data_IF_029883975565
#
_entry.id   IF_029883975565
#
_cell.length_a   1.000
_cell.length_b   1.000
_cell.length_c   1.000
_cell.angle_alpha   90.00
_cell.angle_beta   90.00
_cell.angle_gamma   90.00
#
_symmetry.space_group_name_H-M   'P 1'
#
loop_
_entity.id
_entity.type
_entity.pdbx_description
1 polymer ?
#
# COMPACT_ATOMS: atom_id res chain seq x y z
N UNK A 1 -28.74 16.04 7.23
CA UNK A 1 -27.91 17.36 7.80
C UNK A 1 -26.96 17.13 8.83
N UNK A 2 -25.80 16.47 8.48
CA UNK A 2 -24.68 16.53 9.56
C UNK A 2 -23.50 17.45 8.90
N UNK A 3 -23.44 18.73 9.74
CA UNK A 3 -22.46 19.73 9.56
C UNK A 3 -20.86 19.43 9.14
N UNK A 4 -20.60 19.58 7.93
CA UNK A 4 -19.13 19.87 7.29
C UNK A 4 -18.58 20.39 8.08
N UNK A 5 -17.63 20.12 9.01
CA UNK A 5 -16.97 21.71 9.20
C UNK A 5 -15.59 21.95 8.63
N UNK A 6 -15.51 22.80 7.66
CA UNK A 6 -14.24 23.49 6.83
C UNK A 6 -13.34 23.72 7.63
N UNK A 7 -12.12 23.62 7.94
CA UNK A 7 -10.87 24.03 8.67
C UNK A 7 -10.58 24.54 7.71
N UNK A 8 -10.41 26.18 7.72
CA UNK A 8 -9.18 26.90 6.96
C UNK A 8 -8.19 27.60 8.01
N UNK A 9 -6.73 26.68 7.63
CA UNK A 9 -5.76 27.27 7.79
C UNK A 9 -5.13 28.44 7.68
N UNK A 10 -5.03 29.26 8.62
CA UNK A 10 -4.21 30.53 7.94
C UNK A 10 -2.10 30.36 7.50
N UNK A 11 -2.59 30.97 6.24
CA UNK A 11 -1.17 30.94 5.86
C UNK A 11 -0.59 32.26 6.49
N UNK A 12 0.92 31.74 7.13
CA UNK A 12 1.86 32.90 7.39
C UNK A 12 2.97 33.14 6.65
N UNK A 13 3.23 34.23 6.01
CA UNK A 13 3.83 34.68 5.26
C UNK A 13 5.17 34.63 6.25
N UNK A 14 6.42 33.54 6.13
CA UNK A 14 7.74 34.59 6.69
C UNK A 14 8.83 35.38 5.26
N UNK A 15 9.04 36.10 5.55
CA UNK A 15 10.40 36.42 5.08
C UNK A 15 11.73 35.88 4.90
N UNK A 16 12.13 35.79 3.79
CA UNK A 16 13.66 35.35 3.60
C UNK A 16 14.59 36.70 3.76
N UNK A 17 15.72 36.11 4.85
CA UNK A 17 16.48 37.09 5.13
C UNK A 17 18.03 35.64 4.70
N UNK A 18 18.79 36.17 3.49
CA UNK A 18 19.83 35.72 3.89
C UNK A 18 21.03 35.69 4.46
N UNK A 19 21.38 34.24 4.98
CA UNK A 19 22.57 34.44 6.01
C UNK A 19 23.01 32.75 5.88
N UNK A 20 24.53 32.76 4.98
CA UNK A 20 24.95 31.52 5.13
C UNK A 20 25.42 30.78 6.15
N UNK A 21 24.37 30.23 6.67
CA UNK A 21 25.00 28.47 7.39
C UNK A 21 23.92 27.86 7.09
N UNK A 22 24.97 26.77 6.97
CA UNK A 22 24.15 25.22 6.28
C UNK A 22 23.01 24.67 7.75
N UNK A 23 22.17 25.57 7.91
CA UNK A 23 21.25 24.70 8.40
C UNK A 23 21.07 23.54 8.53
N UNK A 24 21.40 22.03 9.42
CA UNK A 24 21.21 21.03 9.75
C UNK A 24 19.46 21.04 9.33
N UNK A 25 19.10 20.76 8.29
CA UNK A 25 17.61 20.79 8.41
C UNK A 25 17.22 19.24 9.01
N UNK A 26 16.36 20.03 10.38
CA UNK A 26 15.75 18.86 11.56
C UNK A 26 14.91 18.28 10.31
N UNK A 27 14.99 17.46 10.01
CA UNK A 27 14.02 16.82 9.69
C UNK A 27 12.58 16.94 10.39
N UNK A 28 11.61 16.96 9.96
CA UNK A 28 9.90 17.15 10.99
C UNK A 28 9.97 15.74 11.23
N UNK A 29 9.57 15.15 12.91
CA UNK A 29 8.99 13.82 13.10
C UNK A 29 7.55 13.94 12.72
N UNK A 30 7.07 12.89 12.41
CA UNK A 30 5.73 12.04 12.47
C UNK A 30 5.17 11.14 13.00
N UNK A 31 5.26 11.54 14.43
CA UNK A 31 4.57 10.09 14.87
C UNK A 31 5.52 10.13 15.87
N UNK A 32 5.19 8.65 17.03
CA UNK A 32 5.99 8.06 18.12
C UNK A 32 5.86 6.89 18.02
N UNK A 33 7.05 5.87 18.64
CA UNK A 33 6.86 4.28 18.91
C UNK A 33 6.31 3.99 20.26
N UNK A 34 5.28 2.94 19.89
CA UNK A 34 5.07 2.12 21.15
C UNK A 34 5.25 0.99 20.94
N UNK A 35 6.54 0.75 22.08
CA UNK A 35 6.67 -1.11 22.36
C UNK A 35 5.39 -1.78 23.34
N UNK A 36 5.07 -2.83 22.90
CA UNK A 36 4.03 -3.28 23.87
C UNK A 36 4.76 -4.86 24.43
N UNK A 37 5.67 -5.29 23.64
CA UNK A 37 6.74 -6.92 23.70
C UNK A 37 7.81 -6.54 23.94
N UNK A 38 8.86 -6.64 24.38
CA UNK A 38 10.03 -5.98 24.52
C UNK A 38 11.41 -6.68 23.47
N UNK A 39 10.54 -7.88 22.39
CA UNK A 39 10.65 -8.45 21.59
C UNK A 39 10.67 -7.24 20.45
N UNK A 40 9.62 -6.41 20.01
CA UNK A 40 9.76 -5.03 19.44
C UNK A 40 10.77 -4.83 19.01
N UNK A 41 11.64 -4.61 20.40
CA UNK A 41 13.09 -3.74 20.35
C UNK A 41 14.10 -4.00 19.33
N UNK A 42 14.17 -5.14 18.63
CA UNK A 42 14.84 -6.01 18.02
C UNK A 42 14.56 -5.21 16.52
N UNK A 43 13.35 -4.21 16.57
CA UNK A 43 12.75 -3.47 15.13
C UNK A 43 13.39 -1.96 15.17
N UNK A 44 12.62 -1.76 16.85
CA UNK A 44 12.38 -0.17 16.63
C UNK A 44 13.19 0.50 18.42
N UNK A 45 12.68 1.42 18.88
CA UNK A 45 12.97 2.01 19.59
C UNK A 45 11.82 2.75 20.11
N UNK A 46 11.39 3.25 21.65
CA UNK A 46 10.38 4.76 21.84
C UNK A 46 11.25 5.76 21.32
N UNK A 47 12.36 5.67 21.01
CA UNK A 47 13.31 7.20 20.55
C UNK A 47 13.27 7.02 18.86
N UNK A 48 12.94 6.16 18.29
CA UNK A 48 12.67 5.67 16.88
C UNK A 48 12.49 6.86 16.20
N UNK A 49 13.06 7.37 15.25
CA UNK A 49 12.19 9.18 14.65
C UNK A 49 11.70 8.64 13.68
N UNK A 50 10.55 8.80 13.32
CA UNK A 50 9.58 8.82 11.94
C UNK A 50 10.15 10.19 10.90
N UNK A 51 10.82 10.13 10.30
CA UNK A 51 11.36 11.16 9.68
C UNK A 51 10.17 11.72 8.54
N UNK A 52 9.68 12.60 8.33
CA UNK A 52 9.07 13.50 6.89
C UNK A 52 9.93 13.40 5.31
N UNK A 53 9.84 12.47 4.69
CA UNK A 53 10.49 13.00 3.39
C UNK A 53 9.51 14.08 2.45
N UNK A 54 8.72 13.15 2.25
CA UNK A 54 7.67 14.16 1.65
C UNK A 54 6.80 14.36 1.96
N UNK A 55 5.70 16.23 2.25
CA UNK A 55 4.36 16.80 2.73
C UNK A 55 3.41 16.82 1.69
N UNK A 56 2.33 16.99 2.28
CA UNK A 56 1.00 17.69 0.84
C UNK A 56 1.37 16.70 -0.20
N UNK A 57 1.17 15.47 0.62
CA UNK A 57 0.25 14.57 -0.89
C UNK A 57 -1.09 14.50 -0.16
N UNK A 58 -1.88 13.55 -1.09
CA UNK A 58 -3.35 13.01 -1.46
C UNK A 58 -2.74 11.50 -1.16
N UNK A 59 -3.56 10.42 -0.91
CA UNK A 59 -3.56 9.37 -0.89
C UNK A 59 -2.38 8.82 -1.59
N UNK A 60 -1.30 8.66 -0.71
CA UNK A 60 0.05 8.21 -1.29
C UNK A 60 0.19 6.61 -0.78
N UNK A 61 0.29 6.05 -2.09
CA UNK A 61 0.22 4.55 -1.80
C UNK A 61 1.56 3.80 -2.27
N UNK A 62 1.49 1.96 -2.23
CA UNK A 62 2.17 1.67 -3.56
C UNK A 62 3.74 1.82 -3.55
N UNK A 63 4.33 2.07 -2.16
CA UNK A 63 5.57 2.05 -2.02
C UNK A 63 6.53 1.29 -2.31
N UNK A 64 7.44 1.09 -3.51
CA UNK A 64 8.55 0.11 -3.25
C UNK A 64 9.69 0.62 -3.57
N UNK A 65 10.93 -0.05 -2.94
CA UNK A 65 12.15 -0.07 -3.16
C UNK A 65 12.43 -0.09 -4.66
N UNK A 66 13.62 0.34 -5.00
CA UNK A 66 13.55 -0.18 -6.91
C UNK A 66 14.99 0.32 -6.51
N UNK A 67 15.93 -0.58 -6.82
CA UNK A 67 17.29 -1.24 -6.49
C UNK A 67 18.44 0.15 -7.47
N UNK A 68 17.44 -0.49 -8.78
CA UNK A 68 18.16 0.12 -10.02
C UNK A 68 18.44 1.22 -10.03
N UNK A 69 17.11 2.00 -9.24
CA UNK A 69 16.72 3.18 -9.36
C UNK A 69 17.87 4.55 -8.16
N UNK A 70 18.12 3.37 -7.42
CA UNK A 70 18.38 4.02 -5.76
C UNK A 70 17.67 4.65 -5.22
N UNK A 71 16.27 4.49 -5.17
CA UNK A 71 14.83 5.15 -5.15
C UNK A 71 13.96 4.53 -4.44
N UNK A 72 13.56 5.08 -3.63
CA UNK A 72 11.45 4.84 -3.28
C UNK A 72 10.81 5.07 -4.55
N UNK A 73 9.98 4.53 -5.46
CA UNK A 73 8.58 4.25 -6.11
C UNK A 73 7.61 4.83 -4.85
N UNK A 74 6.40 5.77 -4.97
CA UNK A 74 5.17 5.52 -4.62
C UNK A 74 4.48 6.03 -5.47
N UNK A 75 3.27 5.49 -5.42
CA UNK A 75 1.73 6.25 -6.07
C UNK A 75 1.11 7.28 -5.46
N UNK A 76 0.67 8.25 -6.39
CA UNK A 76 -0.42 8.96 -5.43
C UNK A 76 -1.71 8.73 -6.56
N UNK A 77 -2.44 8.06 -5.71
CA UNK A 77 -3.78 7.45 -6.78
C UNK A 77 -4.52 8.30 -7.23
N UNK A 78 -5.18 9.36 -6.14
CA UNK A 78 -5.60 10.57 -6.74
C UNK A 78 -5.61 11.19 -8.42
N UNK A 79 -3.67 11.35 -8.12
CA UNK A 79 -3.26 12.07 -9.16
C UNK A 79 -2.98 11.41 -10.66
N UNK A 80 -3.29 9.85 -10.11
CA UNK A 80 -3.01 9.76 -11.26
C UNK A 80 -1.56 9.02 -11.83
N UNK A 81 -0.52 9.15 -10.54
CA UNK A 81 0.75 9.69 -10.96
C UNK A 81 1.56 8.55 -10.00
N UNK A 82 2.84 8.16 -10.70
CA UNK A 82 3.97 7.51 -9.53
C UNK A 82 4.88 8.79 -9.40
N UNK A 83 5.70 8.88 -8.50
CA UNK A 83 6.42 9.64 -7.95
C UNK A 83 8.13 8.93 -7.55
N UNK A 84 9.22 9.88 -7.55
CA UNK A 84 10.70 8.94 -6.94
C UNK A 84 10.80 9.79 -5.80
N UNK A 85 11.90 9.43 -4.97
CA UNK A 85 12.08 10.16 -3.83
C UNK A 85 13.53 8.83 -3.83
N UNK A 86 14.79 10.28 -3.45
CA UNK A 86 15.52 9.68 -2.75
C UNK A 86 16.58 10.44 -1.94
N UNK A 87 17.20 10.02 -1.28
CA UNK A 87 18.45 11.01 -0.24
C UNK A 87 19.14 12.05 -0.89
N UNK A 88 19.53 11.72 -2.33
CA UNK A 88 20.24 12.77 -3.03
C UNK A 88 19.43 13.95 -4.10
N UNK A 89 18.52 13.44 -4.59
CA UNK A 89 17.53 14.32 -5.73
C UNK A 89 16.20 14.82 -4.91
N UNK A 90 15.82 14.13 -3.71
CA UNK A 90 14.93 13.98 -3.25
C UNK A 90 13.79 13.81 -4.09
N UNK A 91 12.62 14.61 -4.12
CA UNK A 91 11.10 13.83 -4.87
C UNK A 91 11.10 14.39 -6.15
N UNK A 92 10.57 13.93 -6.85
CA UNK A 92 10.22 14.43 -8.71
C UNK A 92 9.03 13.39 -8.79
N UNK A 93 8.49 13.36 -9.95
CA UNK A 93 7.59 12.55 -10.70
C UNK A 93 8.49 11.43 -11.48
N UNK A 94 7.53 10.33 -11.22
CA UNK A 94 8.97 9.51 -12.33
C UNK A 94 7.58 9.03 -13.23
N UNK A 95 6.27 9.21 -13.29
CA UNK A 95 5.77 8.16 -14.13
C UNK A 95 4.32 9.32 -14.25
N UNK A 96 3.37 9.42 -15.41
CA UNK A 96 2.12 9.89 -15.85
C UNK A 96 1.99 9.99 -17.29
N UNK A 97 0.45 8.79 -17.64
CA UNK A 97 -0.08 8.55 -16.30
C UNK A 97 0.06 7.19 -15.58
N UNK A 98 -0.27 6.62 -14.83
CA UNK A 98 0.09 5.60 -13.80
C UNK A 98 -0.84 3.87 -14.06
N UNK A 99 -2.28 4.67 -13.62
CA UNK A 99 -3.31 3.71 -13.85
C UNK A 99 -4.44 4.09 -14.65
N UNK A 100 -4.72 5.08 -15.10
CA UNK A 100 -6.21 5.17 -16.43
C UNK A 100 -5.35 5.84 -17.52
N UNK A 101 -5.11 5.17 -18.46
CA UNK A 101 -5.17 5.91 -20.10
C UNK A 101 -6.19 5.50 -20.83
N UNK A 102 -7.05 5.59 -20.27
CA UNK A 102 -8.71 6.02 -21.13
C UNK A 102 -9.35 5.26 -22.01
N UNK A 103 -8.89 3.42 -21.45
CA UNK A 103 -9.34 2.20 -22.36
C UNK A 103 -10.06 1.98 -21.76
N UNK A 104 -11.22 2.39 -20.92
CA UNK A 104 -12.12 1.91 -19.89
C UNK A 104 -13.02 2.83 -19.51
N UNK A 105 -14.28 2.92 -19.43
CA UNK A 105 -14.73 4.30 -18.68
C UNK A 105 -14.69 3.64 -17.12
N UNK A 106 -14.48 4.93 -16.74
CA UNK A 106 -14.06 5.61 -15.18
C UNK A 106 -15.41 6.36 -14.51
N UNK A 107 -15.30 6.42 -13.92
CA UNK A 107 -15.66 7.22 -12.41
C UNK A 107 -15.32 8.68 -12.68
N UNK A 108 -15.75 9.93 -12.84
CA UNK A 108 -15.19 10.93 -12.97
C UNK A 108 -14.79 11.30 -11.30
N UNK A 109 -15.24 10.93 -10.81
CA UNK A 109 -14.47 11.25 -8.97
C UNK A 109 -13.81 10.02 -8.39
N UNK A 110 -13.86 8.86 -9.25
CA UNK A 110 -12.58 7.72 -8.73
C UNK A 110 -11.38 8.27 -8.21
N UNK A 111 -10.93 7.13 -7.91
CA UNK A 111 -9.20 7.04 -7.94
C UNK A 111 -8.35 6.07 -8.88
N UNK A 112 -8.08 6.95 -9.99
CA UNK A 112 -7.72 6.08 -11.23
C UNK A 112 -6.80 6.17 -11.13
N UNK A 113 -5.63 6.72 -10.20
CA UNK A 113 -4.33 5.92 -10.20
C UNK A 113 -4.08 4.66 -10.36
N UNK A 114 -2.48 4.22 -10.58
CA UNK A 114 -2.20 2.85 -9.91
C UNK A 114 -1.98 2.88 -8.43
N UNK A 115 -1.92 1.49 -7.35
CA UNK A 115 -2.18 1.34 -6.17
C UNK A 115 -0.77 0.83 -6.06
N UNK A 116 -0.81 -0.42 -5.71
CA UNK A 116 0.20 -1.43 -5.15
C UNK A 116 1.05 -1.86 -6.46
N UNK A 117 2.31 -2.26 -5.96
CA UNK A 117 3.53 -1.97 -7.44
C UNK A 117 4.47 -3.14 -6.56
N UNK A 118 4.88 -3.99 -7.49
CA UNK A 118 5.83 -4.74 -7.08
C UNK A 118 6.71 -5.00 -8.32
N UNK A 119 8.09 -5.85 -8.00
CA UNK A 119 8.75 -6.34 -9.29
C UNK A 119 8.57 -8.02 -9.67
N UNK A 120 8.63 -8.18 -10.76
CA UNK A 120 8.66 -9.41 -11.01
C UNK A 120 10.30 -9.92 -11.18
N UNK A 121 10.16 -11.06 -11.51
CA UNK A 121 11.62 -11.80 -11.12
C UNK A 121 12.68 -11.40 -12.04
N UNK A 122 12.47 -10.64 -13.31
CA UNK A 122 12.93 -10.32 -14.36
C UNK A 122 13.46 -8.68 -13.95
N UNK A 123 13.10 -8.25 -12.64
CA UNK A 123 13.00 -7.23 -12.11
C UNK A 123 12.29 -5.58 -13.29
N UNK A 124 11.09 -6.74 -13.75
CA UNK A 124 10.08 -5.45 -14.33
C UNK A 124 8.88 -4.80 -13.56
N UNK A 125 8.35 -3.59 -13.69
CA UNK A 125 7.61 -3.10 -12.69
C UNK A 125 6.34 -3.68 -13.21
N UNK A 126 5.46 -4.27 -12.26
CA UNK A 126 4.01 -4.46 -12.31
C UNK A 126 3.26 -3.71 -11.14
N UNK A 127 2.20 -3.43 -11.76
CA UNK A 127 1.46 -2.16 -11.34
C UNK A 127 -0.62 -2.90 -11.39
N UNK A 128 -1.08 -2.89 -10.39
CA UNK A 128 -1.99 -2.90 -9.61
C UNK A 128 -2.90 -1.68 -10.33
N UNK A 129 -3.49 -1.40 -11.72
CA UNK A 129 -4.14 -0.25 -12.14
C UNK A 129 -5.61 -0.21 -11.73
N UNK A 130 -5.98 1.10 -10.62
CA UNK A 130 -7.37 1.24 -10.16
C UNK A 130 -8.17 1.56 -11.66
N UNK A 131 -7.70 2.64 -12.36
CA UNK A 131 -8.44 3.25 -13.72
C UNK A 131 -8.89 2.22 -14.88
N UNK A 132 -7.73 1.84 -14.96
CA UNK A 132 -8.32 0.87 -16.41
C UNK A 132 -8.41 -0.90 -15.89
N UNK A 133 -8.62 -0.82 -14.52
CA UNK A 133 -9.01 -2.03 -13.59
C UNK A 133 -8.36 -3.07 -14.82
N UNK A 134 -7.01 -2.96 -14.16
CA UNK A 134 -5.90 -4.67 -14.57
C UNK A 134 -4.96 -4.60 -13.82
N UNK A 135 -4.16 -5.66 -14.50
CA UNK A 135 -2.74 -5.67 -13.67
C UNK A 135 -1.74 -5.67 -14.39
N UNK A 136 -0.74 -5.32 -14.61
CA UNK A 136 0.34 -4.75 -15.71
C UNK A 136 1.25 -4.71 -15.87
N UNK A 137 2.28 -4.99 -16.78
CA UNK A 137 3.97 -5.14 -16.49
C UNK A 137 4.37 -3.76 -17.39
N UNK A 138 4.86 -2.93 -16.67
CA UNK A 138 6.00 -1.86 -17.69
C UNK A 138 6.88 -2.46 -18.46
N UNK A 139 6.36 -2.13 -19.71
CA UNK A 139 7.69 -2.89 -20.91
C UNK A 139 8.79 -1.91 -20.65
N UNK A 140 8.82 -0.56 -20.42
CA UNK A 140 9.58 0.47 -20.62
C UNK A 140 9.77 1.43 -19.65
N UNK A 141 11.12 1.09 -18.97
CA UNK A 141 11.61 2.16 -17.30
C UNK A 141 11.84 3.41 -18.32
N UNK A 142 11.94 3.89 -18.98
CA UNK A 142 13.18 4.91 -19.44
C UNK A 142 11.79 5.84 -20.81
N UNK A 143 10.81 5.66 -20.84
CA UNK A 143 9.88 6.60 -21.58
C UNK A 143 8.56 7.36 -20.51
N UNK A 144 8.77 8.54 -21.02
CA UNK A 144 7.83 9.38 -20.40
C UNK A 144 6.46 9.40 -21.04
N UNK A 145 6.21 8.12 -21.63
CA UNK A 145 4.98 7.56 -22.12
C UNK A 145 4.77 6.16 -22.04
N UNK A 146 3.99 5.56 -20.69
CA UNK A 146 4.47 4.75 -19.80
C UNK A 146 3.64 3.86 -21.50
N UNK A 147 4.69 2.44 -21.55
CA UNK A 147 3.69 1.09 -22.28
C UNK A 147 3.74 -0.24 -21.44
N UNK A 148 2.37 0.15 -21.43
CA UNK A 148 1.73 -1.08 -20.42
C UNK A 148 1.19 -2.88 -20.83
N UNK A 149 1.56 -3.68 -20.42
CA UNK A 149 1.34 -5.11 -21.11
C UNK A 149 0.31 -5.53 -19.98
N UNK A 150 -0.96 -5.88 -20.58
CA UNK A 150 -1.80 -6.33 -19.76
C UNK A 150 -1.65 -7.86 -19.19
N UNK A 151 -1.45 -7.98 -18.14
CA UNK A 151 -1.33 -9.12 -17.55
C UNK A 151 -2.73 -9.87 -16.96
N UNK A 152 -3.43 -9.07 -16.32
CA UNK A 152 -4.44 -9.86 -16.10
C UNK A 152 -5.68 -8.41 -16.25
N UNK A 153 -6.88 -8.34 -17.05
CA UNK A 153 -8.22 -7.88 -17.00
C UNK A 153 -9.23 -7.79 -16.97
N UNK A 154 -9.49 -9.04 -16.74
CA UNK A 154 -10.95 -9.42 -16.74
C UNK A 154 -11.02 -11.06 -15.61
N UNK A 155 -11.75 -11.16 -15.47
CA UNK A 155 -12.28 -12.49 -14.40
C UNK A 155 -13.64 -12.71 -15.07
N UNK A 156 -13.96 -14.47 -15.96
CA UNK A 156 -15.03 -14.67 -16.83
C UNK A 156 -15.70 -13.68 -17.71
N UNK A 157 -14.82 -13.09 -18.27
CA UNK A 157 -15.42 -11.70 -19.15
C UNK A 157 -15.86 -10.36 -18.70
N UNK A 158 -15.97 -10.41 -17.44
CA UNK A 158 -16.09 -8.71 -16.74
C UNK A 158 -14.53 -8.19 -16.21
N UNK A 159 -14.33 -7.16 -16.06
CA UNK A 159 -13.69 -6.22 -15.59
C UNK A 159 -13.94 -6.43 -14.46
N UNK A 160 -12.41 -6.21 -13.70
CA UNK A 160 -12.10 -6.26 -12.45
C UNK A 160 -12.87 -5.29 -11.95
N UNK A 161 -12.69 -4.92 -10.32
CA UNK A 161 -13.40 -3.28 -9.66
C UNK A 161 -12.32 -2.31 -10.07
N UNK A 162 -11.13 -2.72 -9.07
CA UNK A 162 -9.87 -1.87 -9.19
C UNK A 162 -8.71 -2.45 -8.06
N UNK A 163 -7.50 -3.57 -9.32
CA UNK A 163 -7.06 -4.06 -8.67
C UNK A 163 -6.13 -3.43 -7.61
N UNK A 164 -5.60 -3.39 -6.02
CA UNK A 164 -5.51 -2.63 -5.17
C UNK A 164 -3.66 -2.92 -5.38
N UNK A 165 -3.63 -4.45 -4.29
CA UNK A 165 -2.14 -4.68 -3.86
C UNK A 165 -2.30 -5.58 -4.44
N UNK A 166 -0.77 -6.55 -4.22
CA UNK A 166 -0.70 -7.33 -5.15
C UNK A 166 1.12 -8.09 -4.64
N UNK A 167 1.56 -9.15 -5.09
CA UNK A 167 2.38 -10.44 -4.30
C UNK A 167 3.01 -11.24 -5.33
N UNK A 168 3.72 -11.75 -5.41
CA UNK A 168 4.60 -12.81 -6.37
C UNK A 168 4.61 -14.11 -5.32
N UNK A 169 4.10 -15.11 -4.98
CA UNK A 169 4.45 -16.13 -4.78
C UNK A 169 6.07 -16.70 -5.71
N UNK A 170 6.94 -17.96 -5.13
CA UNK A 170 8.10 -18.35 -5.26
C UNK A 170 7.79 -18.90 -6.95
N UNK A 171 6.61 -19.89 -7.04
CA UNK A 171 5.92 -20.36 -8.39
C UNK A 171 5.94 -19.57 -9.68
N UNK A 172 6.29 -18.00 -9.38
CA UNK A 172 5.52 -17.33 -10.05
C UNK A 172 4.01 -17.17 -10.65
N UNK A 173 3.50 -17.49 -9.32
CA UNK A 173 1.62 -16.84 -9.28
C UNK A 173 1.63 -15.43 -8.43
N UNK A 174 0.95 -15.15 -9.36
CA UNK A 174 0.76 -13.53 -8.91
C UNK A 174 -0.77 -13.57 -8.13
N UNK A 175 -0.39 -13.21 -6.76
CA UNK A 175 -2.07 -12.89 -5.85
C UNK A 175 -2.15 -11.39 -5.84
N UNK A 176 -3.29 -11.16 -6.06
CA UNK A 176 -4.15 -9.37 -6.03
C UNK A 176 -5.09 -9.27 -5.59
N UNK A 177 -5.57 -8.12 -4.46
CA UNK A 177 -6.92 -8.03 -4.32
C UNK A 177 -7.45 -6.90 -5.41
N UNK A 178 -8.67 -6.83 -5.14
CA UNK A 178 -9.55 -6.44 -6.18
C UNK A 178 -10.91 -5.46 -5.70
N UNK A 179 -10.82 -4.55 -4.77
CA UNK A 179 -11.59 -4.26 -4.16
C UNK A 179 -12.05 -2.44 -4.77
N UNK A 180 -13.55 -2.28 -4.96
CA UNK A 180 -14.04 -0.88 -5.65
C UNK A 180 -13.20 0.31 -5.13
N UNK A 181 -12.17 0.75 -4.70
CA UNK A 181 -12.03 1.87 -4.55
C UNK A 181 -11.47 2.71 -5.53
N UNK A 182 -11.18 2.15 -6.56
CA UNK A 182 -11.11 2.74 -8.15
C UNK A 182 -12.35 3.60 -8.66
N UNK A 183 -13.58 3.50 -8.02
CA UNK A 183 -14.92 3.51 -8.20
C UNK A 183 -14.85 5.28 -7.42
N UNK A 184 -14.69 5.70 -6.64
CA UNK A 184 -14.31 6.79 -5.45
C UNK A 184 -15.08 6.35 -4.29
N UNK A 185 -14.82 6.93 -3.66
CA UNK A 185 -15.31 6.82 -1.90
C UNK A 185 -17.03 7.29 -2.23
N UNK A 186 -17.70 7.67 -2.65
CA UNK A 186 -19.19 8.29 -3.11
C UNK A 186 -19.77 7.00 -3.27
N UNK A 187 -19.04 6.08 -4.14
CA UNK A 187 -19.61 5.41 -5.06
C UNK A 187 -19.17 3.77 -5.08
N UNK A 188 -18.10 3.86 -3.82
CA UNK A 188 -17.78 2.34 -3.41
C UNK A 188 -18.09 0.98 -3.70
N UNK A 189 -19.46 0.70 -2.96
CA UNK A 189 -20.46 -0.59 -3.12
C UNK A 189 -21.38 -0.10 -4.71
N UNK A 190 -21.63 1.09 -5.31
CA UNK A 190 -22.78 1.45 -5.55
C UNK A 190 -22.69 1.73 -7.14
N UNK A 191 -21.49 1.85 -7.62
CA UNK A 191 -20.83 2.30 -9.02
C UNK A 191 -21.70 1.14 -10.37
N UNK A 192 -22.63 2.18 -11.07
CA UNK A 192 -22.87 1.54 -12.27
C UNK A 192 -22.17 0.91 -12.92
N UNK A 193 -20.70 0.66 -12.84
CA UNK A 193 -19.45 0.32 -13.46
C UNK A 193 -18.77 -0.93 -12.98
N UNK A 194 -19.38 -1.04 -11.82
CA UNK A 194 -18.77 -2.60 -11.16
C UNK A 194 -19.87 -3.74 -11.95
N UNK A 195 -18.67 -3.99 -12.44
CA UNK A 195 -18.81 -5.33 -13.40
C UNK A 195 -18.85 -7.09 -12.56
N UNK A 196 -17.72 -6.86 -11.80
CA UNK A 196 -17.50 -8.20 -10.84
C UNK A 196 -18.88 -8.21 -9.63
N UNK A 197 -19.19 -9.28 -9.13
CA UNK A 197 -20.47 -9.62 -8.15
C UNK A 197 -19.45 -9.27 -7.02
N UNK A 198 -18.45 -9.28 -6.66
CA UNK A 198 -17.43 -9.66 -5.54
C UNK A 198 -16.88 -8.44 -5.53
N UNK A 199 -15.96 -8.29 -4.08
CA UNK A 199 -14.92 -7.73 -3.99
C UNK A 199 -13.60 -8.94 -3.69
N UNK A 200 -12.74 -9.33 -4.92
CA UNK A 200 -12.38 -11.01 -4.65
C UNK A 200 -11.00 -10.50 -4.30
N UNK A 201 -9.56 -11.90 -4.28
CA UNK A 201 -9.10 -11.49 -3.97
C UNK A 201 -8.46 -12.91 -4.99
N UNK A 202 -7.71 -12.76 -6.36
CA UNK A 202 -7.43 -13.62 -7.53
C UNK A 202 -5.97 -13.80 -7.33
N UNK A 203 -5.81 -15.06 -7.73
CA UNK A 203 -4.54 -15.88 -8.22
C UNK A 203 -4.32 -15.51 -9.78
N UNK A 204 -3.39 -14.86 -10.19
CA UNK A 204 -2.83 -15.31 -11.86
C UNK A 204 -2.09 -16.24 -12.00
N UNK A 205 -2.18 -17.29 -12.55
CA UNK A 205 -1.13 -18.32 -12.46
C UNK A 205 0.09 -17.90 -13.79
N UNK A 206 1.28 -18.65 -12.94
CA UNK A 206 2.50 -18.27 -14.27
C UNK A 206 2.02 -18.45 -15.70
N UNK A 207 1.02 -19.20 -15.71
CA UNK A 207 0.48 -19.94 -17.23
C UNK A 207 -0.42 -18.81 -17.91
N UNK A 208 -1.28 -17.78 -16.67
CA UNK A 208 -1.75 -16.63 -17.49
C UNK A 208 -3.49 -16.68 -16.92
N UNK A 209 -3.41 -18.19 -16.53
CA UNK A 209 -4.95 -18.38 -15.80
C UNK A 209 -5.34 -17.50 -14.55
N UNK A 210 -6.38 -16.46 -14.60
CA UNK A 210 -7.05 -16.05 -13.32
C UNK A 210 -8.11 -16.99 -12.57
N UNK A 211 -8.02 -16.79 -11.61
CA UNK A 211 -8.32 -17.47 -10.49
C UNK A 211 -9.11 -16.87 -9.13
N UNK A 212 -10.43 -16.73 -8.86
CA UNK A 212 -11.11 -15.94 -7.73
C UNK A 212 -10.84 -16.92 -6.51
N UNK A 213 -10.17 -16.54 -5.65
CA UNK A 213 -9.69 -17.56 -4.43
C UNK A 213 -10.58 -17.32 -3.31
N UNK A 214 -10.68 -15.60 -3.02
CA UNK A 214 -11.67 -15.62 -1.46
C UNK A 214 -12.65 -14.44 -2.50
N UNK A 215 -13.97 -14.31 -2.20
CA UNK A 215 -15.00 -13.65 -2.40
C UNK A 215 -16.23 -13.14 -1.70
N UNK A 216 -15.68 -13.23 -0.36
CA UNK A 216 -16.34 -12.77 1.18
C UNK A 216 -15.43 -12.08 1.82
N UNK A 217 -14.15 -11.08 1.23
CA UNK A 217 -14.37 -9.96 2.17
C UNK A 217 -14.33 -9.08 1.87
N UNK A 218 -15.12 -8.10 2.42
CA UNK A 218 -15.58 -6.81 1.86
C UNK A 218 -15.13 -5.77 1.22
N UNK A 219 -13.67 -5.76 1.61
CA UNK A 219 -12.43 -4.50 1.68
C UNK A 219 -11.71 -5.12 1.55
N UNK A 220 -11.19 -6.06 0.81
CA UNK A 220 -10.09 -7.00 0.75
C UNK A 220 -8.63 -5.86 0.48
N UNK A 221 -7.98 -5.56 0.96
CA UNK A 221 -6.65 -4.28 0.62
C UNK A 221 -5.12 -5.44 0.55
N UNK A 222 -3.99 -4.94 1.48
CA UNK A 222 -2.87 -5.36 1.45
C UNK A 222 -2.64 -6.71 1.22
N UNK A 223 -2.21 -7.26 0.46
CA UNK A 223 -1.81 -8.91 0.50
C UNK A 223 -0.09 -9.61 0.50
N UNK A 224 0.28 -10.40 0.91
CA UNK A 224 1.50 -10.86 1.60
C UNK A 224 1.48 -12.06 1.40
N UNK A 225 2.73 -12.74 1.11
CA UNK A 225 2.96 -14.02 1.51
C UNK A 225 4.09 -14.38 2.51
N UNK A 226 3.96 -15.20 3.13
CA UNK A 226 5.50 -15.63 4.13
C UNK A 226 6.03 -16.20 3.56
N UNK A 227 7.31 -15.87 4.53
CA UNK A 227 8.95 -16.11 3.40
C UNK A 227 9.08 -17.61 2.77
N UNK A 228 8.43 -18.57 3.65
CA UNK A 228 8.42 -20.05 3.07
C UNK A 228 7.18 -20.11 1.73
N UNK A 229 6.37 -19.52 2.16
CA UNK A 229 5.44 -19.49 0.58
C UNK A 229 4.41 -19.66 1.23
N UNK A 230 4.15 -19.95 2.32
CA UNK A 230 3.05 -21.45 3.06
C UNK A 230 1.91 -20.68 3.43
N UNK A 231 1.77 -19.15 3.50
CA UNK A 231 0.96 -18.27 4.51
C UNK A 231 0.13 -17.52 3.42
N UNK A 232 -0.60 -17.19 3.02
CA UNK A 232 -1.30 -15.62 2.18
C UNK A 232 -2.08 -14.91 3.66
N UNK A 233 -1.20 -13.47 3.50
CA UNK A 233 -2.10 -12.50 4.64
C UNK A 233 -3.11 -11.60 3.91
N UNK A 234 -3.91 -11.45 4.42
CA UNK A 234 -5.11 -10.21 3.44
C UNK A 234 -5.56 -9.18 4.45
N UNK A 235 -5.36 -8.04 4.28
CA UNK A 235 -5.72 -7.72 5.32
C UNK A 235 -7.26 -6.91 4.60
N UNK A 236 -8.34 -6.79 5.78
CA UNK A 236 -9.27 -5.74 5.97
C UNK A 236 -9.81 -4.69 5.99
N UNK A 237 -9.83 -3.75 5.13
CA UNK A 237 -10.18 -2.27 5.22
C UNK A 237 -11.72 -1.74 5.92
N UNK A 238 -12.40 -2.97 6.05
CA UNK A 238 -14.01 -2.75 6.96
C UNK A 238 -13.93 -2.70 8.26
N UNK A 239 -13.80 -0.91 8.43
CA UNK A 239 -13.67 -0.51 9.81
C UNK A 239 -14.40 -1.39 10.89
N UNK A 240 -16.09 -2.04 10.56
CA UNK A 240 -16.91 -3.02 11.42
C UNK A 240 -15.89 -4.62 11.69
N UNK A 241 -14.93 -4.44 10.49
CA UNK A 241 -14.64 -5.91 10.83
C UNK A 241 -13.67 -6.23 10.30
N UNK A 242 -12.41 -5.12 11.43
CA UNK A 242 -10.95 -4.78 11.05
C UNK A 242 -10.33 -6.06 11.36
N UNK A 243 -9.66 -6.70 10.46
CA UNK A 243 -9.08 -8.44 10.84
C UNK A 243 -8.26 -8.32 9.86
N UNK A 244 -6.65 -8.96 9.84
CA UNK A 244 -6.22 -9.45 9.25
C UNK A 244 -6.60 -10.76 8.83
N UNK A 245 -6.61 -11.39 7.61
CA UNK A 245 -7.27 -12.93 7.64
C UNK A 245 -5.85 -13.78 7.01
N UNK A 246 -5.78 -14.86 7.43
CA UNK A 246 -4.37 -15.73 6.84
C UNK A 246 -5.61 -17.00 6.22
N UNK A 247 -4.48 -17.77 5.53
CA UNK A 247 -4.56 -18.66 4.58
C UNK A 247 -3.58 -19.58 4.57
N UNK A 248 -3.76 -20.98 4.18
CA UNK A 248 -2.79 -21.88 4.18
C UNK A 248 -2.51 -21.74 2.39
N UNK A 249 -1.61 -21.70 1.44
CA UNK A 249 -1.48 -21.87 0.19
C UNK A 249 -1.29 -23.19 0.07
N UNK A 250 -1.99 -23.95 -1.06
CA UNK A 250 -1.67 -25.16 -1.27
C UNK A 250 -1.77 -25.27 -2.58
N UNK A 251 -1.75 -26.53 -3.23
CA UNK A 251 -2.23 -27.05 -4.81
C UNK A 251 -3.28 -26.67 -5.06
N UNK A 252 -4.31 -27.16 -4.28
CA UNK A 252 -5.82 -26.71 -4.86
C UNK A 252 -6.10 -25.63 -4.59
N UNK A 253 -5.13 -24.41 -3.97
CA UNK A 253 -5.56 -23.33 -3.48
C UNK A 253 -5.46 -22.60 -1.90
N UNK A 254 -6.73 -21.77 -1.48
CA UNK A 254 -6.44 -21.47 -0.14
C UNK A 254 -7.08 -22.66 0.90
N UNK A 255 -6.41 -22.69 1.35
CA UNK A 255 -6.80 -23.53 2.87
C UNK A 255 -7.06 -22.84 3.78
N UNK A 256 -7.58 -23.68 4.89
CA UNK A 256 -7.18 -23.40 6.64
C UNK A 256 -7.76 -21.75 6.95
N UNK A 257 -8.63 -21.20 5.97
CA UNK A 257 -8.96 -19.70 7.03
C UNK A 257 -9.12 -19.19 8.48
N UNK A 258 -8.40 -18.22 8.45
CA UNK A 258 -8.23 -17.88 9.89
C UNK A 258 -8.42 -16.63 10.10
N UNK A 259 -8.15 -15.64 11.19
CA UNK A 259 -8.46 -14.98 12.00
C UNK A 259 -6.74 -14.52 11.94
N UNK A 260 -5.93 -13.62 11.52
CA UNK A 260 -4.07 -13.75 11.69
C UNK A 260 -4.00 -12.67 13.03
N UNK A 261 -4.46 -11.62 12.80
CA UNK A 261 -5.19 -10.55 14.31
C UNK A 261 -6.11 -10.00 13.88
N UNK A 262 -6.95 -9.74 15.09
CA UNK A 262 -8.33 -8.66 15.48
C UNK A 262 -7.30 -7.51 16.13
N UNK A 263 -8.05 -6.27 14.66
CA UNK A 263 -7.81 -5.00 15.30
C UNK A 263 -8.76 -4.05 16.31
N UNK A 264 -9.83 -5.20 16.24
CA UNK A 264 -11.36 -4.75 16.86
C UNK A 264 -11.62 -3.78 18.43
N UNK A 265 -10.53 -4.15 19.19
CA UNK A 265 -9.87 -3.46 20.19
C UNK A 265 -8.92 -2.13 19.68
N UNK A 266 -8.10 -1.97 19.02
CA UNK A 266 -7.24 -0.92 18.80
C UNK A 266 -7.84 0.02 18.05
N UNK A 267 -8.83 -0.01 17.17
CA UNK A 267 -9.83 0.97 16.72
C UNK A 267 -10.78 1.35 17.60
N UNK A 268 -11.24 1.19 18.24
CA UNK A 268 -11.58 1.63 19.54
C UNK A 268 -10.83 3.08 20.44
N UNK A 269 -9.55 3.22 20.01
CA UNK A 269 -9.00 3.88 20.72
C UNK A 269 -7.66 4.57 19.64
N UNK A 270 -7.54 4.28 18.47
CA UNK A 270 -6.85 4.65 17.67
C UNK A 270 -7.35 4.67 15.96
N UNK A 271 -6.92 5.92 15.33
CA UNK A 271 -7.57 6.21 14.52
C UNK A 271 -7.07 4.94 13.40
N UNK A 272 -7.88 4.72 11.80
CA UNK A 272 -6.76 4.43 10.74
C UNK A 272 -7.93 2.97 10.75
N UNK A 273 -7.13 2.29 9.69
CA UNK A 273 -7.68 0.98 8.82
C UNK A 273 -6.58 0.08 8.40
N UNK A 274 -6.97 -1.73 8.31
CA UNK A 274 -5.88 -2.14 7.96
C UNK A 274 -5.79 -1.72 6.06
N UNK A 275 -4.47 -1.62 5.61
CA UNK A 275 -4.78 -1.07 4.39
C UNK A 275 -3.27 -2.08 3.71
N UNK A 276 -2.22 -1.42 3.48
CA UNK A 276 -0.99 -2.58 2.89
C UNK A 276 -0.29 -3.45 4.25
N UNK A 277 0.43 -4.54 4.11
CA UNK A 277 1.41 -5.20 4.89
C UNK A 277 2.70 -5.78 3.94
N UNK A 278 3.69 -5.82 4.69
CA UNK A 278 4.79 -6.21 4.25
C UNK A 278 5.37 -7.59 5.14
N UNK A 279 5.63 -8.26 4.62
CA UNK A 279 6.63 -9.60 5.17
C UNK A 279 8.16 -9.23 5.51
N UNK A 280 8.56 -9.29 6.83
CA UNK A 280 10.27 -8.59 6.96
C UNK A 280 10.61 -10.15 6.93
N UNK A 281 11.90 -10.34 6.24
CA UNK A 281 12.97 -11.24 6.57
C UNK A 281 13.11 -12.24 7.61
N UNK A 282 12.95 -11.48 8.52
CA UNK A 282 12.62 -12.33 10.00
C UNK A 282 11.36 -13.03 9.96
N UNK A 283 10.47 -12.99 9.10
CA UNK A 283 8.55 -13.63 9.50
C UNK A 283 8.21 -12.78 10.06
N UNK A 284 8.33 -11.44 10.21
CA UNK A 284 7.35 -10.80 11.42
C UNK A 284 6.85 -9.77 10.20
N UNK A 285 5.51 -9.38 10.18
CA UNK A 285 4.47 -9.03 9.51
C UNK A 285 4.43 -7.78 10.39
N UNK A 286 4.64 -6.69 8.82
CA UNK A 286 4.20 -4.91 9.39
C UNK A 286 3.29 -4.71 8.36
N UNK A 287 2.50 -4.43 8.91
CA UNK A 287 1.08 -4.23 8.70
C UNK A 287 0.37 -2.97 8.92
N UNK A 288 -0.01 -1.80 7.78
CA UNK A 288 -0.42 -0.65 8.43
C UNK A 288 -1.87 -0.90 9.10
N UNK A 289 -2.45 -0.53 10.14
CA UNK A 289 -3.67 -0.49 11.02
C UNK A 289 -3.78 0.89 11.50
N UNK A 290 -4.55 0.58 12.31
CA UNK A 290 -5.25 1.50 13.50
C UNK A 290 -3.83 2.12 14.07
N UNK A 291 -3.62 3.15 14.40
CA UNK A 291 -2.67 4.26 15.33
C UNK A 291 -1.39 3.78 14.46
N UNK A 292 -1.03 3.48 12.84
CA UNK A 292 -0.17 3.94 12.42
C UNK A 292 0.07 1.81 11.54
N UNK A 293 1.75 1.82 11.84
CA UNK A 293 2.82 0.19 11.18
C UNK A 293 2.69 -0.33 12.60
N UNK A 294 2.10 -1.11 12.66
CA UNK A 294 1.88 -2.83 13.58
C UNK A 294 3.02 -3.47 13.33
N UNK A 295 4.04 -3.97 14.01
CA UNK A 295 4.72 -5.20 13.84
C UNK A 295 4.44 -6.26 14.91
N UNK A 296 3.96 -7.21 14.16
CA UNK A 296 3.48 -8.66 14.50
C UNK A 296 4.17 -9.79 13.86
N UNK A 297 4.41 -10.72 15.47
CA UNK A 297 4.84 -11.98 14.98
C UNK A 297 4.49 -12.93 14.16
N UNK A 298 4.94 -14.02 13.54
CA UNK A 298 4.54 -15.18 12.58
C UNK A 298 3.15 -15.60 13.37
N UNK A 299 3.00 -15.57 14.55
CA UNK A 299 2.15 -15.74 15.09
C UNK A 299 0.81 -15.08 15.57
N UNK A 300 0.66 -13.79 15.20
CA UNK A 300 0.16 -12.68 15.22
C UNK A 300 0.08 -11.90 16.65
N UNK A 301 0.99 -12.06 17.42
CA UNK A 301 1.42 -10.96 17.96
C UNK A 301 1.64 -9.97 18.57
N UNK A 302 1.25 -8.91 18.72
CA UNK A 302 1.79 -7.68 18.84
C UNK A 302 2.88 -6.69 19.38
N UNK A 303 3.75 -6.61 18.66
CA UNK A 303 5.01 -6.37 19.15
C UNK A 303 4.99 -4.93 19.55
N UNK A 304 4.82 -3.99 18.66
CA UNK A 304 5.22 -2.58 18.53
C UNK A 304 4.23 -2.17 17.30
N UNK A 305 3.97 -0.45 17.82
CA UNK A 305 3.37 0.72 16.48
C UNK A 305 4.57 1.53 16.33
N UNK A 306 4.56 1.60 15.27
CA UNK A 306 5.29 3.20 14.60
C UNK A 306 4.09 3.78 14.59
N UNK A 307 4.05 4.76 15.08
CA UNK A 307 2.44 5.37 15.76
C UNK A 307 2.61 6.89 14.53
N UNK A 308 1.70 7.17 13.42
CA UNK A 308 1.34 8.16 12.83
C UNK A 308 0.55 9.11 12.77
N UNK A 309 1.16 10.43 12.45
CA UNK A 309 0.10 11.30 12.61
C UNK A 309 -0.96 11.56 11.38
N UNK A 310 -0.74 10.55 10.50
CA UNK A 310 -2.04 10.60 9.75
C UNK A 310 -2.27 8.89 9.18
N UNK A 311 -3.38 8.51 9.00
CA UNK A 311 -3.58 6.90 8.25
C UNK A 311 -2.26 6.59 7.43
N UNK A 312 -1.93 5.56 8.03
CA UNK A 312 -0.70 4.92 7.47
C UNK A 312 -1.31 3.90 6.15
N UNK A 313 -0.94 3.98 4.96
CA UNK A 313 -1.90 3.48 4.27
C UNK A 313 -1.14 2.04 3.76
N UNK A 314 0.37 2.31 3.36
CA UNK A 314 0.82 1.02 2.98
C UNK A 314 2.69 1.23 3.66
N UNK A 315 3.56 0.34 3.41
CA UNK A 315 5.03 0.77 3.86
C UNK A 315 5.73 -0.57 2.91
N UNK A 316 7.48 -0.37 3.00
CA UNK A 316 7.95 -0.95 2.16
C UNK A 316 9.60 -0.88 3.35
N UNK A 317 10.01 -1.85 3.04
CA UNK A 317 11.54 -1.86 3.16
C UNK A 317 12.59 -1.25 1.87
N UNK A 318 13.12 -0.81 2.48
CA UNK A 318 14.54 -0.77 1.56
C UNK A 318 15.02 -2.08 1.19
N UNK A 319 16.58 -2.38 0.46
CA UNK A 319 16.85 -3.40 0.40
C UNK A 319 17.83 -4.60 1.35
N UNK A 320 18.27 -3.45 2.07
CA UNK A 320 18.96 -4.31 3.09
C UNK A 320 18.09 -4.31 4.25
N UNK A 321 16.74 -3.60 4.83
CA UNK A 321 15.86 -3.56 5.51
C UNK A 321 16.58 -2.61 6.66
N UNK A 322 17.39 -1.65 6.31
CA UNK A 322 18.01 -0.37 7.35
C UNK A 322 16.35 0.43 7.52
N UNK A 323 15.68 0.63 6.36
CA UNK A 323 14.83 1.83 6.42
C UNK A 323 13.09 1.17 6.19
N UNK A 324 12.31 1.02 7.11
CA UNK A 324 11.21 1.37 6.78
C UNK A 324 10.41 2.59 6.05
N UNK A 325 9.54 2.40 5.35
CA UNK A 325 9.25 3.89 4.48
C UNK A 325 7.94 3.20 4.63
N UNK A 326 6.97 4.74 5.12
CA UNK A 326 5.44 4.79 5.21
C UNK A 326 5.06 5.48 4.73
N UNK A 327 3.88 5.61 3.47
CA UNK A 327 2.73 6.31 2.98
C UNK A 327 1.94 6.07 3.60
N UNK A 328 1.21 7.59 4.10
CA UNK A 328 0.05 8.11 4.54
C UNK A 328 -0.32 8.74 3.81
N UNK A 329 -1.84 9.13 4.15
CA UNK A 329 -2.81 10.19 3.48
C UNK A 329 -2.16 10.91 2.86
N UNK A 330 -1.23 12.22 3.54
CA UNK A 330 -0.71 13.20 3.73
C UNK A 330 0.61 13.43 3.07
N UNK A 331 1.70 12.08 3.35
CA UNK A 331 2.74 12.38 3.23
C UNK A 331 3.56 10.94 3.02
N UNK A 332 4.77 11.28 3.20
CA UNK A 332 5.69 10.17 2.88
C UNK A 332 6.72 10.17 3.85
N UNK A 333 7.00 9.31 4.92
CA UNK A 333 7.90 9.10 5.85
C UNK A 333 8.99 7.76 5.93
N UNK A 334 9.58 7.96 6.67
CA UNK A 334 10.63 6.43 7.03
C UNK A 334 10.74 6.65 8.47
N UNK A 335 11.20 5.46 8.82
CA UNK A 335 11.87 5.24 10.34
C UNK A 335 12.88 3.91 9.83
N UNK A 336 14.14 4.36 10.58
CA UNK A 336 15.43 3.81 10.68
C UNK A 336 15.07 2.71 11.96
N UNK A 337 14.99 0.93 10.82
CA UNK A 337 15.10 0.07 12.05
C UNK A 337 16.28 -0.31 12.38
N UNK A 338 16.12 -0.98 13.54
CA UNK A 338 17.45 -2.16 14.74
C UNK A 338 18.23 -2.33 14.02
#
# INVERSE_FOLDING_TARGET
MKNVILFLSLFSIVSCNNNNNQEKFTRLTRGSVEIFDERGKDFVSENSRIELLVDSLFLAEGPLWVEKLNSLLFTQVAANKIYSWNNGSGFSLYMEPSGYTGIVPAEPDGLLGSNGMILDSNGDLILAQHGDRRVVRLKNWQNNSPDFETLAGSYKDKLFNSPNDLVYADNGDLYFTDPPYGFGLEKLLTSELKEQPVNGVYKLTRDGEVVLLVEDILLPNGIAISNDNKTLYVNSSDVEYPIITKFDITENGLENRGIFFDGSELIKSSEGWFDGLKVHSSGNIFSTGPGGVLILTPEGEHLATIGTTSNALNCAFDKDEEYLYITAFDYLARVKLN
#
